data_IF_381453263978
#
_entry.id   IF_381453263978
#
_cell.length_a   1.000
_cell.length_b   1.000
_cell.length_c   1.000
_cell.angle_alpha   90.00
_cell.angle_beta   90.00
_cell.angle_gamma   90.00
#
_symmetry.space_group_name_H-M   'P 1'
#
loop_
_entity.id
_entity.type
_entity.pdbx_description
1 polymer ?
#
# COMPACT_ATOMS: atom_id res chain seq x y z
N UNK A 1 -15.82 37.97 82.28
CA UNK A 1 -15.87 36.85 81.02
C UNK A 1 -15.36 37.51 79.99
N UNK A 2 -14.75 36.82 79.68
CA UNK A 2 -13.50 36.93 78.60
C UNK A 2 -14.03 35.97 77.25
N UNK A 3 -14.66 36.68 76.18
CA UNK A 3 -15.21 36.18 74.91
C UNK A 3 -14.22 36.06 74.06
N UNK A 4 -13.52 34.58 73.38
CA UNK A 4 -12.49 34.42 73.00
C UNK A 4 -12.97 34.05 71.36
N UNK A 5 -12.96 34.88 70.45
CA UNK A 5 -13.25 34.47 68.91
C UNK A 5 -11.82 34.15 68.48
N UNK A 6 -12.56 32.90 68.01
CA UNK A 6 -12.04 31.88 67.04
C UNK A 6 -12.15 32.47 65.57
N UNK A 7 -10.80 32.51 64.95
CA UNK A 7 -10.99 32.98 63.48
C UNK A 7 -10.44 31.73 62.74
N UNK A 8 -11.45 31.10 62.41
CA UNK A 8 -11.36 30.03 61.13
C UNK A 8 -10.91 30.62 60.00
N UNK A 9 -9.51 30.46 59.38
CA UNK A 9 -9.18 30.80 58.32
C UNK A 9 -9.61 29.38 57.46
N UNK A 10 -10.56 29.53 56.50
CA UNK A 10 -10.71 29.02 55.11
C UNK A 10 -9.54 29.33 54.41
N UNK A 11 -8.82 28.28 53.80
CA UNK A 11 -7.90 27.96 53.34
C UNK A 11 -8.33 27.58 51.69
N UNK A 12 -8.90 28.26 50.89
CA UNK A 12 -8.92 28.51 49.88
C UNK A 12 -7.86 27.62 48.88
N UNK A 13 -8.22 26.36 48.53
CA UNK A 13 -7.34 25.67 47.62
C UNK A 13 -7.67 25.55 46.33
N UNK A 14 -7.28 26.86 45.38
CA UNK A 14 -7.50 27.15 44.01
C UNK A 14 -6.88 25.75 43.14
N UNK A 15 -7.99 25.23 42.88
CA UNK A 15 -7.26 23.88 42.12
C UNK A 15 -7.64 24.52 40.55
N UNK A 16 -6.37 24.90 39.90
CA UNK A 16 -6.10 25.25 38.66
C UNK A 16 -5.56 23.77 37.58
N UNK A 17 -6.96 23.45 37.13
CA UNK A 17 -7.23 22.58 36.57
C UNK A 17 -6.64 23.40 35.15
N UNK A 18 -5.63 22.36 34.31
CA UNK A 18 -4.92 22.46 33.14
C UNK A 18 -5.46 21.76 32.66
N UNK A 19 -6.40 22.45 31.46
CA UNK A 19 -7.01 21.93 30.38
C UNK A 19 -5.71 22.22 29.15
N UNK A 20 -4.50 21.39 28.82
CA UNK A 20 -3.44 21.50 27.96
C UNK A 20 -4.74 20.96 27.20
N UNK A 21 -4.36 21.03 25.46
CA UNK A 21 -5.25 20.42 24.33
C UNK A 21 -4.73 19.05 24.56
N UNK A 22 -5.65 18.29 24.64
CA UNK A 22 -5.69 16.75 24.45
C UNK A 22 -5.49 16.21 23.11
N UNK A 23 -4.12 16.52 22.53
CA UNK A 23 -4.06 15.75 21.45
C UNK A 23 -4.35 14.86 21.25
N UNK A 24 -5.37 14.52 20.33
CA UNK A 24 -5.68 12.90 20.46
C UNK A 24 -4.61 12.59 19.84
N UNK A 25 -4.01 11.29 20.06
CA UNK A 25 -2.89 10.82 19.11
C UNK A 25 -4.11 10.28 17.79
N UNK A 26 -3.44 10.62 17.44
CA UNK A 26 -3.82 10.10 15.63
C UNK A 26 -3.29 8.58 15.43
N UNK A 27 -4.13 7.37 15.89
CA UNK A 27 -4.06 5.93 15.88
C UNK A 27 -4.40 6.04 14.48
N UNK A 28 -3.44 6.41 13.79
CA UNK A 28 -3.21 5.65 12.15
C UNK A 28 -2.70 4.45 12.20
N UNK A 29 -3.56 3.42 11.39
CA UNK A 29 -3.16 1.84 11.12
C UNK A 29 -2.31 2.13 9.65
N UNK A 30 -1.03 1.38 9.66
CA UNK A 30 -0.17 1.09 8.40
C UNK A 30 -1.09 -0.43 7.89
N UNK A 31 -1.27 -0.26 6.69
CA UNK A 31 -1.81 -1.45 5.90
C UNK A 31 -0.71 -1.93 5.06
N UNK A 32 -0.55 -3.25 5.12
CA UNK A 32 0.66 -3.86 3.89
C UNK A 32 -0.44 -4.58 2.85
N UNK A 33 -0.29 -4.65 1.73
CA UNK A 33 -0.63 -5.27 0.41
C UNK A 33 0.45 -6.34 0.59
N UNK A 34 0.27 -7.72 0.54
CA UNK A 34 1.47 -9.09 0.00
C UNK A 34 0.60 -9.83 -0.75
N UNK A 35 1.13 -11.26 -0.94
CA UNK A 35 1.15 -12.37 -1.61
C UNK A 35 1.50 -13.29 -1.03
N UNK A 36 1.11 -14.76 -1.52
CA UNK A 36 1.80 -15.74 -0.76
C UNK A 36 2.09 -16.98 -1.31
N UNK A 37 2.82 -17.69 -1.14
CA UNK A 37 3.49 -18.67 -2.27
C UNK A 37 3.70 -18.22 -3.42
N UNK A 38 3.48 -18.34 -4.76
CA UNK A 38 3.76 -17.63 -5.99
C UNK A 38 2.62 -16.60 -6.35
N UNK A 39 1.93 -16.43 -5.46
CA UNK A 39 0.77 -15.60 -5.81
C UNK A 39 -0.40 -15.96 -6.33
N UNK A 40 -0.89 -17.23 -6.50
CA UNK A 40 -1.83 -18.21 -7.11
C UNK A 40 -2.90 -18.03 -6.74
N UNK A 41 -3.35 -17.50 -5.25
CA UNK A 41 -4.66 -17.50 -4.83
C UNK A 41 -4.64 -15.83 -4.34
N UNK A 42 -4.23 -14.91 -4.43
CA UNK A 42 -4.26 -13.32 -4.57
C UNK A 42 -3.70 -12.42 -3.98
N UNK A 43 -4.37 -11.34 -3.51
CA UNK A 43 -4.42 -10.48 -2.53
C UNK A 43 -4.43 -10.62 -1.29
N UNK A 44 -3.35 -10.89 -0.74
CA UNK A 44 -3.55 -10.74 0.87
C UNK A 44 -3.24 -8.78 1.05
N UNK A 45 -4.04 -8.84 2.78
CA UNK A 45 -3.75 -7.65 3.61
C UNK A 45 -3.20 -7.57 4.96
N UNK A 46 -3.11 -6.90 5.37
CA UNK A 46 -2.34 -6.94 6.93
C UNK A 46 -2.39 -5.19 7.47
N UNK A 47 -2.91 -5.35 9.04
CA UNK A 47 -2.88 -4.24 9.61
C UNK A 47 -1.71 -3.77 10.98
N UNK A 48 -1.17 -2.65 10.89
CA UNK A 48 -0.14 -2.56 12.12
C UNK A 48 -0.49 -1.44 12.73
N UNK A 49 -0.63 -1.10 13.85
CA UNK A 49 -1.11 0.56 14.67
C UNK A 49 0.69 0.68 15.02
N UNK A 50 1.60 0.17 15.12
CA UNK A 50 3.21 0.78 15.20
C UNK A 50 4.28 -0.12 13.74
N UNK A 51 4.15 -0.15 12.93
CA UNK A 51 4.58 -0.65 11.40
C UNK A 51 5.69 -2.03 11.59
N UNK A 52 5.52 -2.70 13.24
CA UNK A 52 6.32 -3.76 13.65
C UNK A 52 5.50 -4.70 13.16
N UNK A 53 4.89 -5.18 14.60
CA UNK A 53 3.62 -6.14 14.30
C UNK A 53 2.25 -5.87 13.66
N UNK A 54 2.59 -7.04 12.67
CA UNK A 54 1.29 -7.37 11.41
C UNK A 54 0.08 -8.35 11.62
N UNK A 55 -0.85 -7.66 11.72
CA UNK A 55 -2.26 -8.85 11.58
C UNK A 55 -2.74 -8.94 10.73
N UNK A 56 -2.50 -10.25 10.10
CA UNK A 56 -3.37 -10.67 8.68
C UNK A 56 -5.27 -10.25 8.68
N UNK A 57 -5.39 -9.24 8.16
CA UNK A 57 -6.96 -9.36 7.68
C UNK A 57 -7.62 -10.43 7.06
N UNK A 58 -8.81 -10.71 7.42
CA UNK A 58 -9.56 -11.79 6.64
C UNK A 58 -9.36 -13.20 7.06
N UNK A 59 -8.82 -13.21 8.34
CA UNK A 59 -8.34 -14.50 9.18
C UNK A 59 -7.43 -15.18 8.34
N UNK A 60 -6.75 -14.21 7.38
CA UNK A 60 -5.54 -14.64 6.37
C UNK A 60 -5.82 -15.10 4.87
N UNK A 61 -7.26 -15.03 4.28
CA UNK A 61 -7.80 -15.35 3.37
C UNK A 61 -7.53 -14.29 2.40
N UNK A 62 -8.17 -14.76 1.11
CA UNK A 62 -7.12 -13.74 0.01
C UNK A 62 -8.52 -12.62 -0.32
N UNK A 63 -8.24 -11.46 -0.26
CA UNK A 63 -9.13 -10.26 -0.72
C UNK A 63 -9.95 -10.23 -2.52
N UNK A 64 -9.01 -11.05 -3.03
CA UNK A 64 -9.10 -10.85 -4.79
C UNK A 64 -8.08 -12.16 -5.37
N UNK A 65 -8.80 -12.98 -5.94
CA UNK A 65 -8.30 -14.00 -6.61
C UNK A 65 -8.06 -13.37 -7.80
N UNK A 66 -6.71 -13.68 -9.14
CA UNK A 66 -6.37 -12.83 -9.94
C UNK A 66 -6.80 -13.74 -11.25
N UNK A 67 -7.12 -13.02 -11.99
CA UNK A 67 -7.81 -13.13 -13.49
C UNK A 67 -7.28 -12.61 -14.54
N UNK A 68 -6.20 -11.55 -14.38
CA UNK A 68 -5.63 -11.09 -15.35
C UNK A 68 -4.07 -11.68 -15.80
N UNK A 69 -4.01 -11.64 -16.70
CA UNK A 69 -2.74 -12.51 -17.69
C UNK A 69 -3.14 -13.89 -17.85
N UNK A 70 -1.97 -14.70 -18.50
CA UNK A 70 -2.49 -16.24 -19.02
C UNK A 70 -2.08 -16.97 -17.64
N UNK A 71 -0.65 -16.49 -16.68
CA UNK A 71 -0.36 -17.17 -15.97
C UNK A 71 -1.38 -17.11 -14.12
N UNK A 72 -1.98 -16.12 -14.45
CA UNK A 72 -2.78 -15.62 -13.10
C UNK A 72 -2.26 -15.55 -11.92
N UNK A 73 -0.91 -14.39 -12.03
CA UNK A 73 -0.37 -15.09 -10.82
C UNK A 73 -0.96 -12.96 -9.99
N UNK A 74 -1.09 -13.46 -9.00
CA UNK A 74 -0.92 -11.81 -8.44
C UNK A 74 0.19 -11.95 -7.02
N UNK A 75 1.68 -11.38 -7.86
CA UNK A 75 2.90 -11.08 -6.50
C UNK A 75 2.62 -9.72 -6.98
N UNK A 76 3.57 -8.82 -5.47
CA UNK A 76 4.15 -7.58 -5.52
C UNK A 76 2.92 -6.55 -6.11
N UNK A 77 2.04 -6.60 -4.63
CA UNK A 77 0.66 -5.72 -5.51
C UNK A 77 1.32 -4.53 -4.79
N UNK A 78 1.03 -3.89 -5.64
CA UNK A 78 0.98 -2.33 -5.09
C UNK A 78 -0.17 -1.09 -4.83
N UNK A 79 -0.63 -0.90 -3.92
CA UNK A 79 -2.15 -0.50 -4.11
C UNK A 79 -1.47 1.23 -3.28
N UNK A 80 -2.23 2.31 -4.09
CA UNK A 80 -2.52 3.63 -3.55
C UNK A 80 -4.00 4.06 -3.46
N UNK A 81 -3.88 5.46 -2.84
CA UNK A 81 -5.62 5.94 -3.06
C UNK A 81 -5.39 7.30 -3.54
N UNK A 82 -6.14 7.16 -4.80
CA UNK A 82 -6.09 8.32 -5.64
C UNK A 82 -6.94 9.18 -5.49
N UNK A 83 -6.97 10.83 -5.47
CA UNK A 83 -7.65 11.60 -5.79
C UNK A 83 -9.14 11.44 -5.96
N UNK A 84 -9.65 10.80 -6.84
CA UNK A 84 -11.03 9.98 -6.92
C UNK A 84 -11.50 9.28 -6.09
N UNK A 85 -11.04 9.23 -5.09
CA UNK A 85 -11.68 8.04 -4.01
C UNK A 85 -10.96 6.99 -3.97
N UNK A 86 -10.33 6.64 -5.10
CA UNK A 86 -10.84 4.89 -5.32
C UNK A 86 -8.86 4.39 -4.87
N UNK A 87 -9.19 3.16 -4.16
CA UNK A 87 -8.06 2.24 -3.96
C UNK A 87 -7.60 1.90 -5.24
N UNK A 88 -6.22 2.56 -6.13
CA UNK A 88 -5.89 1.70 -7.52
C UNK A 88 -4.68 0.76 -6.92
N UNK A 89 -4.45 -0.24 -7.89
CA UNK A 89 -3.83 -1.54 -7.35
C UNK A 89 -3.32 -2.24 -8.69
N UNK A 90 -2.07 -2.13 -8.76
CA UNK A 90 -1.33 -2.84 -10.00
C UNK A 90 -0.30 -4.25 -9.38
N UNK A 91 0.00 -5.10 -10.14
CA UNK A 91 0.78 -6.30 -9.74
C UNK A 91 1.25 -7.41 -10.33
N UNK A 92 2.54 -7.92 -10.40
CA UNK A 92 3.03 -8.80 -11.20
C UNK A 92 1.89 -9.83 -11.92
N UNK A 93 1.39 -10.07 -13.07
CA UNK A 93 0.56 -11.49 -13.08
C UNK A 93 1.37 -12.88 -13.77
N UNK A 94 2.77 -12.44 -14.22
CA UNK A 94 3.42 -13.81 -14.51
C UNK A 94 5.08 -13.21 -14.39
N UNK A 95 5.86 -14.95 -14.17
CA UNK A 95 6.93 -14.47 -14.32
C UNK A 95 7.81 -14.50 -15.62
N UNK A 96 6.59 -14.16 -16.79
CA UNK A 96 7.40 -13.76 -18.14
C UNK A 96 6.56 -13.06 -19.23
N UNK A 97 5.43 -12.63 -18.51
CA UNK A 97 4.59 -11.65 -19.28
C UNK A 97 5.08 -10.64 -19.45
N UNK A 98 4.12 -9.54 -20.86
CA UNK A 98 5.43 -8.74 -21.23
C UNK A 98 4.17 -7.27 -20.70
N UNK A 99 3.47 -7.73 -19.56
CA UNK A 99 2.42 -6.52 -18.86
C UNK A 99 2.06 -7.14 -17.77
N UNK A 100 1.75 -6.41 -16.89
CA UNK A 100 0.90 -5.89 -15.23
C UNK A 100 -0.59 -5.95 -15.12
N UNK A 101 -0.92 -6.69 -14.00
CA UNK A 101 -2.31 -6.11 -13.37
C UNK A 101 -2.87 -5.06 -12.96
N UNK A 102 -3.61 -4.56 -13.32
CA UNK A 102 -4.17 -3.39 -12.44
C UNK A 102 -5.78 -4.00 -12.23
N UNK A 103 -6.34 -3.50 -10.97
CA UNK A 103 -7.74 -2.85 -10.70
C UNK A 103 -7.78 -1.92 -9.88
N UNK A 104 -9.15 -1.33 -9.28
CA UNK A 104 -9.38 -0.52 -8.39
C UNK A 104 -10.73 -0.62 -7.80
N UNK A 105 -10.70 -0.56 -6.39
CA UNK A 105 -11.46 -0.57 -5.34
C UNK A 105 -11.99 1.05 -4.71
N UNK A 106 -13.27 0.68 -4.67
CA UNK A 106 -13.67 2.17 -2.90
C UNK A 106 -13.26 1.49 -1.56
N UNK A 107 -13.22 0.38 -1.49
CA UNK A 107 -12.50 0.15 0.08
C UNK A 107 -11.75 -1.22 0.47
N UNK A 108 -11.40 -1.80 -0.77
CA UNK A 108 -10.32 -2.47 -0.89
C UNK A 108 -10.81 -4.01 -0.23
N UNK A 109 -11.64 -4.01 -0.50
CA UNK A 109 -12.64 -5.80 -0.28
C UNK A 109 -13.51 -5.92 -1.76
N UNK A 110 -13.80 -5.01 -2.09
CA UNK A 110 -15.14 -4.97 -3.37
C UNK A 110 -14.04 -4.31 -5.01
N UNK A 111 -13.48 -5.37 -5.25
CA UNK A 111 -12.32 -4.80 -6.45
C UNK A 111 -13.35 -4.91 -7.92
N UNK A 112 -12.99 -3.95 -8.38
CA UNK A 112 -13.71 -3.86 -10.11
C UNK A 112 -12.88 -5.11 -10.88
N UNK A 113 -13.74 -4.91 -12.17
CA UNK A 113 -12.86 -6.03 -13.21
C UNK A 113 -11.99 -5.87 -12.96
N UNK A 114 -10.59 -6.86 -13.36
CA UNK A 114 -9.43 -6.94 -13.43
C UNK A 114 -9.01 -6.56 -14.77
N UNK A 115 -7.77 -5.86 -15.11
CA UNK A 115 -7.39 -5.73 -16.76
C UNK A 115 -6.15 -6.32 -16.38
N UNK A 116 -5.75 -6.46 -17.44
CA UNK A 116 -4.54 -6.93 -18.13
C UNK A 116 -3.95 -5.29 -18.85
N UNK A 117 -2.72 -4.74 -18.46
CA UNK A 117 -1.85 -3.82 -19.06
C UNK A 117 -0.61 -4.25 -19.70
N UNK A 118 -1.18 -4.40 -21.54
CA UNK A 118 -0.09 -4.69 -21.79
C UNK A 118 1.37 -3.87 -22.15
N UNK A 119 1.93 -3.12 -21.06
CA UNK A 119 2.85 -1.84 -20.97
C UNK A 119 4.04 -2.17 -21.73
N UNK A 120 4.79 -3.81 -22.08
CA UNK A 120 5.87 -3.91 -22.94
C UNK A 120 5.85 -4.69 -24.23
N UNK A 121 4.30 -4.88 -24.68
CA UNK A 121 3.78 -5.82 -25.32
C UNK A 121 4.62 -5.28 -27.00
N UNK A 122 5.33 -6.04 -27.65
CA UNK A 122 6.13 -6.14 -28.96
C UNK A 122 7.54 -5.65 -28.52
N UNK A 123 7.84 -5.32 -27.49
CA UNK A 123 9.54 -4.70 -27.30
C UNK A 123 10.04 -6.15 -26.93
N UNK A 124 9.43 -7.12 -27.24
CA UNK A 124 10.51 -8.69 -26.61
C UNK A 124 10.82 -8.58 -25.73
N UNK A 125 10.39 -7.56 -24.50
CA UNK A 125 10.61 -7.71 -22.92
C UNK A 125 10.43 -9.18 -22.19
N UNK A 126 11.08 -9.55 -21.57
CA UNK A 126 10.96 -10.80 -20.63
C UNK A 126 10.31 -10.95 -19.75
N UNK A 127 9.75 -10.00 -19.25
CA UNK A 127 9.21 -9.80 -17.90
C UNK A 127 8.72 -8.26 -17.84
N UNK A 128 7.68 -8.05 -16.62
CA UNK A 128 7.37 -6.85 -15.98
C UNK A 128 6.88 -7.18 -14.89
N UNK A 129 8.23 -6.96 -13.52
CA UNK A 129 8.06 -7.29 -12.37
C UNK A 129 7.98 -6.09 -11.74
N UNK A 130 7.33 -6.40 -10.50
CA UNK A 130 7.27 -5.81 -9.13
C UNK A 130 6.56 -4.05 -9.91
N UNK A 131 5.23 -4.00 -10.11
CA UNK A 131 4.97 -2.76 -10.27
C UNK A 131 4.69 -1.29 -9.28
N UNK A 132 5.14 -0.64 -9.43
CA UNK A 132 4.49 0.11 -8.22
C UNK A 132 3.69 1.67 -8.89
N UNK A 133 2.63 2.26 -7.74
CA UNK A 133 2.06 3.23 -8.47
C UNK A 133 2.35 4.18 -7.69
N UNK A 134 2.57 5.61 -8.33
CA UNK A 134 2.90 6.90 -7.66
C UNK A 134 1.94 8.01 -8.09
N UNK A 135 1.19 8.99 -7.32
CA UNK A 135 0.69 10.14 -7.87
C UNK A 135 1.35 11.09 -7.32
N UNK A 136 1.93 11.95 -8.68
CA UNK A 136 2.26 13.13 -8.67
C UNK A 136 1.00 14.28 -8.25
N UNK A 137 1.21 15.08 -7.36
CA UNK A 137 0.41 15.92 -7.11
C UNK A 137 0.38 17.52 -7.95
N UNK A 138 1.87 17.48 -8.28
CA UNK A 138 2.62 18.22 -9.27
C UNK A 138 1.91 18.34 -10.31
N UNK A 139 1.90 17.38 -11.05
CA UNK A 139 1.17 17.97 -12.64
C UNK A 139 -0.23 16.44 -12.48
N UNK A 140 -0.38 16.63 -11.49
CA UNK A 140 -1.81 15.57 -11.93
C UNK A 140 -1.89 14.63 -12.30
N UNK A 141 -0.89 13.63 -12.23
CA UNK A 141 -0.32 12.49 -12.70
C UNK A 141 -0.09 11.25 -12.14
N UNK A 142 -0.71 10.04 -12.55
CA UNK A 142 -0.45 8.39 -12.05
C UNK A 142 1.17 8.25 -12.99
N UNK A 143 1.73 7.59 -12.35
CA UNK A 143 2.70 6.94 -12.74
C UNK A 143 2.96 5.58 -12.37
N UNK A 144 2.78 4.73 -13.10
CA UNK A 144 3.37 3.07 -12.72
C UNK A 144 5.14 3.25 -13.35
N UNK A 145 5.64 2.57 -12.07
CA UNK A 145 7.00 1.40 -12.59
C UNK A 145 7.53 0.18 -12.59
N UNK A 146 7.72 -0.18 -12.91
CA UNK A 146 7.91 -1.55 -13.03
C UNK A 146 9.53 -1.93 -13.56
N UNK A 147 10.02 -3.49 -13.20
CA UNK A 147 11.04 -3.82 -13.70
C UNK A 147 11.07 -4.76 -14.84
N UNK A 148 12.06 -4.86 -15.44
CA UNK A 148 12.11 -5.44 -17.04
C UNK A 148 13.55 -5.74 -17.62
N UNK A 149 13.19 -6.68 -17.83
CA UNK A 149 14.83 -7.02 -18.96
C UNK A 149 13.88 -7.15 -19.91
N UNK A 150 15.34 -6.60 -21.35
CA UNK A 150 14.58 -6.20 -22.99
C UNK A 150 16.11 -7.11 -23.66
N UNK A 151 15.79 -8.08 -24.03
CA UNK A 151 17.38 -8.28 -24.14
C UNK A 151 17.89 -7.49 -25.76
N UNK A 152 19.19 -7.32 -25.21
CA UNK A 152 19.90 -6.91 -26.94
C UNK A 152 19.81 -5.04 -26.43
N UNK A 153 19.04 -4.28 -25.47
CA UNK A 153 18.71 -2.95 -25.40
C UNK A 153 19.66 -2.05 -24.12
N UNK A 154 20.46 -2.63 -23.60
CA UNK A 154 21.50 -2.58 -22.86
C UNK A 154 22.80 -3.66 -22.67
N UNK A 155 23.64 -3.45 -24.00
CA UNK A 155 24.93 -4.52 -24.03
C UNK A 155 25.79 -4.29 -22.69
N UNK A 156 25.46 -3.36 -21.67
CA UNK A 156 26.55 -3.82 -20.86
C UNK A 156 25.99 -4.65 -19.24
N UNK A 157 25.05 -5.51 -19.85
CA UNK A 157 24.88 -6.30 -18.86
C UNK A 157 24.10 -8.05 -19.76
N UNK A 158 24.25 -7.89 -20.74
CA UNK A 158 23.93 -8.81 -21.87
C UNK A 158 23.87 -10.17 -21.50
N UNK A 159 24.82 -10.60 -20.73
CA UNK A 159 25.79 -11.79 -20.76
C UNK A 159 24.70 -12.09 -19.22
N UNK A 160 24.16 -11.67 -18.74
CA UNK A 160 23.30 -11.43 -17.46
C UNK A 160 21.91 -11.94 -17.91
N UNK A 161 21.64 -13.07 -17.35
CA UNK A 161 20.35 -13.62 -17.77
C UNK A 161 18.40 -12.36 -17.42
N UNK A 162 18.92 -12.10 -16.29
CA UNK A 162 17.90 -10.80 -15.98
C UNK A 162 18.91 -9.55 -15.96
N UNK A 163 18.76 -8.82 -16.72
CA UNK A 163 19.54 -7.39 -16.72
C UNK A 163 18.40 -6.10 -16.42
N UNK A 164 17.69 -6.29 -15.50
CA UNK A 164 16.99 -5.58 -15.42
C UNK A 164 16.97 -3.76 -15.41
N UNK A 165 16.26 -3.14 -15.99
CA UNK A 165 16.12 -1.78 -15.69
C UNK A 165 14.23 -1.27 -15.57
N UNK A 166 14.65 0.01 -14.96
CA UNK A 166 13.07 0.71 -14.84
C UNK A 166 12.41 1.11 -15.74
N UNK A 167 11.05 0.84 -15.98
CA UNK A 167 10.51 1.42 -17.04
C UNK A 167 8.75 2.00 -15.93
N UNK A 168 8.43 3.00 -16.63
CA UNK A 168 6.99 3.54 -16.45
C UNK A 168 6.54 4.48 -17.79
#
# INVERSE_FOLDING_TARGET
>A
MKVIWALYRILLCSIVIFSGPVYGQDTGYYLLSYFIGNGEDGLHLAYSTDGYEWKALNDGRSFLTPTAGNDKLMRDPSIIKGKDGLYHMVWTVSWGEQGIGYSASKDLVNWRQQQYLPVLEGEGARNCWAPELFYDSSTDTYLIFWASTIPGKFSEGEDQKYNHRLYY
#
